data_IF_670734094053
#
_entry.id   IF_670734094053
#
_cell.length_a   1.000
_cell.length_b   1.000
_cell.length_c   1.000
_cell.angle_alpha   90.00
_cell.angle_beta   90.00
_cell.angle_gamma   90.00
#
_symmetry.space_group_name_H-M   'P 1'
#
loop_
_entity.id
_entity.type
_entity.pdbx_description
1 polymer ?
#
# COMPACT_ATOMS: atom_id res chain seq x y z
N UNK A 1 0.14 -0.04 23.94
CA UNK A 1 -0.93 0.87 23.83
C UNK A 1 -2.11 1.19 24.82
N UNK A 2 -1.89 2.85 24.71
CA UNK A 2 -2.47 3.93 25.81
C UNK A 2 -3.38 4.54 24.79
N UNK A 3 -4.41 4.92 25.39
CA UNK A 3 -5.62 5.64 25.21
C UNK A 3 -5.22 7.33 25.58
N UNK A 4 -5.24 7.82 24.21
CA UNK A 4 -5.07 9.26 24.54
C UNK A 4 -5.81 10.20 23.19
N UNK A 5 -7.10 9.61 22.95
CA UNK A 5 -8.44 9.79 22.23
C UNK A 5 -8.44 11.87 22.82
N UNK A 6 -8.63 11.95 23.98
CA UNK A 6 -9.05 13.35 24.68
C UNK A 6 -7.32 14.65 23.61
N UNK A 7 -6.23 14.27 23.39
CA UNK A 7 -5.30 15.02 22.75
C UNK A 7 -5.71 15.01 21.49
N UNK A 8 -6.71 14.27 20.83
CA UNK A 8 -6.90 14.48 18.84
C UNK A 8 -7.36 15.75 18.73
N UNK A 9 -7.80 16.78 19.21
CA UNK A 9 -7.97 17.98 18.99
C UNK A 9 -6.54 18.94 18.81
N UNK A 10 -5.70 18.37 19.22
CA UNK A 10 -4.04 19.22 18.84
C UNK A 10 -3.30 18.85 17.73
N UNK A 11 -4.40 17.79 17.04
CA UNK A 11 -4.21 17.56 15.65
C UNK A 11 -4.86 17.76 14.70
N UNK A 12 -5.73 18.49 15.00
CA UNK A 12 -6.62 19.50 14.12
C UNK A 12 -6.06 20.82 13.74
N UNK A 13 -6.01 20.76 12.50
CA UNK A 13 -5.08 22.27 12.30
C UNK A 13 -6.20 22.57 10.77
N UNK A 14 -6.37 23.70 10.27
CA UNK A 14 -6.98 24.37 9.16
C UNK A 14 -6.90 23.64 7.76
N UNK A 15 -5.51 22.75 7.38
CA UNK A 15 -5.45 22.21 6.53
C UNK A 15 -6.53 20.77 6.24
N UNK A 16 -6.77 20.16 7.95
CA UNK A 16 -7.62 18.64 8.13
C UNK A 16 -8.81 19.00 8.71
N UNK A 17 -9.01 19.92 9.18
CA UNK A 17 -10.32 20.24 9.50
C UNK A 17 -11.25 19.93 8.82
N UNK A 18 -11.66 19.99 8.11
CA UNK A 18 -13.01 19.55 7.03
C UNK A 18 -12.85 18.13 6.86
N UNK A 19 -11.86 17.65 6.24
CA UNK A 19 -11.57 16.43 6.83
C UNK A 19 -12.38 15.70 8.08
N UNK A 20 -11.57 16.23 9.38
CA UNK A 20 -11.66 15.72 10.33
C UNK A 20 -13.51 15.50 10.89
N UNK A 21 -14.09 17.09 10.49
CA UNK A 21 -15.13 16.97 10.81
C UNK A 21 -16.10 15.95 9.68
N UNK A 22 -16.22 15.73 8.94
CA UNK A 22 -16.71 14.87 7.96
C UNK A 22 -16.88 13.48 8.45
N UNK A 23 -15.60 12.90 9.40
CA UNK A 23 -15.88 11.88 9.40
C UNK A 23 -16.10 11.46 10.98
N UNK A 24 -15.70 12.92 11.67
CA UNK A 24 -15.82 12.57 13.06
C UNK A 24 -17.67 12.50 13.38
N UNK A 25 -18.37 13.08 12.37
CA UNK A 25 -19.69 13.17 12.77
C UNK A 25 -20.23 11.57 11.97
N UNK A 26 -19.45 10.88 10.77
CA UNK A 26 -19.79 9.24 10.97
C UNK A 26 -19.52 8.65 11.57
N UNK A 27 -18.16 8.77 12.14
CA UNK A 27 -17.13 7.58 12.87
C UNK A 27 -16.81 8.05 14.11
N UNK A 28 -16.71 7.25 15.33
CA UNK A 28 -16.10 7.34 16.65
C UNK A 28 -14.45 7.28 16.62
N UNK A 29 -14.18 8.28 16.18
CA UNK A 29 -12.31 8.20 16.01
C UNK A 29 -11.79 7.79 17.49
N UNK A 30 -10.89 7.25 17.61
CA UNK A 30 -9.93 7.12 18.72
C UNK A 30 -8.50 6.94 18.32
N UNK A 31 -7.69 7.68 19.19
CA UNK A 31 -6.03 7.61 19.30
C UNK A 31 -5.53 6.93 20.30
N UNK A 32 -4.70 6.34 19.60
CA UNK A 32 -3.72 5.18 20.76
C UNK A 32 -2.39 5.41 20.27
N UNK A 33 -1.52 5.40 21.61
CA UNK A 33 0.00 5.75 21.56
C UNK A 33 0.64 4.12 21.65
N UNK A 34 1.54 3.49 20.87
CA UNK A 34 2.10 2.54 21.09
C UNK A 34 3.43 2.83 20.64
N UNK A 35 4.54 2.20 21.33
CA UNK A 35 6.02 2.62 21.23
C UNK A 35 6.03 0.98 20.47
N UNK A 36 5.53 0.22 20.02
CA UNK A 36 5.53 -0.62 20.02
C UNK A 36 5.67 -1.13 18.48
N UNK A 37 4.69 0.52 17.91
CA UNK A 37 4.48 0.04 16.53
C UNK A 37 5.56 1.35 16.04
N UNK A 38 5.36 0.51 14.37
CA UNK A 38 6.75 1.23 13.53
C UNK A 38 6.35 2.48 12.47
N UNK A 39 5.25 2.33 12.59
CA UNK A 39 4.83 3.40 11.67
C UNK A 39 3.02 4.04 12.29
N UNK A 40 2.38 4.98 11.65
CA UNK A 40 0.98 4.98 11.85
C UNK A 40 0.16 4.12 11.59
N UNK A 41 -1.23 4.01 12.05
CA UNK A 41 -2.15 2.78 11.49
C UNK A 41 -3.09 2.99 11.76
N UNK A 42 -4.08 2.97 10.48
CA UNK A 42 -5.91 2.47 10.78
C UNK A 42 -5.91 1.05 11.31
N UNK A 43 -6.50 0.86 12.07
CA UNK A 43 -7.53 -0.48 12.60
C UNK A 43 -9.18 0.21 12.68
N UNK A 44 -9.71 -0.22 12.24
CA UNK A 44 -11.67 -0.68 11.80
C UNK A 44 -11.71 -1.78 13.09
N UNK A 45 -12.22 -1.23 14.29
CA UNK A 45 -13.20 -2.06 15.01
C UNK A 45 -14.56 -1.72 14.96
N UNK A 46 -15.36 -3.16 15.83
CA UNK A 46 -17.36 -2.98 15.20
C UNK A 46 -17.55 -1.58 15.52
N UNK A 47 -16.93 -0.98 16.56
CA UNK A 47 -17.62 0.05 17.39
C UNK A 47 -17.09 1.55 17.05
N UNK A 48 -15.31 1.50 16.56
CA UNK A 48 -14.98 2.39 16.86
C UNK A 48 -13.69 2.43 15.65
N UNK A 49 -12.77 3.37 15.36
CA UNK A 49 -12.25 3.47 14.27
C UNK A 49 -10.79 3.92 15.69
N UNK A 50 -9.86 2.88 15.50
CA UNK A 50 -8.34 3.28 15.84
C UNK A 50 -7.62 3.96 14.88
N UNK A 51 -6.68 5.05 15.63
CA UNK A 51 -5.90 5.63 14.70
C UNK A 51 -4.68 5.16 15.69
N UNK A 52 -3.45 4.64 15.39
CA UNK A 52 -2.23 4.25 16.11
C UNK A 52 -1.03 5.27 16.20
N UNK A 53 -0.42 5.85 16.80
CA UNK A 53 0.79 6.58 16.87
C UNK A 53 1.79 5.73 17.37
N UNK A 54 3.04 5.78 16.74
CA UNK A 54 4.47 4.76 17.37
C UNK A 54 5.16 5.81 18.32
N UNK A 55 4.76 7.29 18.38
CA UNK A 55 5.10 8.52 19.42
C UNK A 55 4.61 9.26 19.61
N UNK A 56 4.46 10.28 20.71
CA UNK A 56 3.90 10.95 21.67
C UNK A 56 3.93 12.70 20.95
N UNK A 57 4.66 12.65 20.07
CA UNK A 57 5.19 14.12 19.19
C UNK A 57 3.65 14.40 18.41
N UNK A 58 3.52 15.24 18.45
CA UNK A 58 2.25 15.38 17.10
C UNK A 58 2.63 15.82 16.03
N UNK A 59 2.23 14.82 14.92
CA UNK A 59 2.74 14.48 13.42
C UNK A 59 1.25 15.01 12.75
N UNK A 60 0.63 15.94 12.37
CA UNK A 60 -0.62 16.47 11.49
C UNK A 60 -0.45 15.68 10.22
N UNK A 61 0.82 15.54 10.02
CA UNK A 61 0.88 14.50 7.96
C UNK A 61 0.57 13.32 8.38
N UNK A 62 1.24 12.68 9.39
CA UNK A 62 0.45 11.97 9.55
C UNK A 62 -0.83 11.13 9.96
N UNK A 63 -1.34 12.18 11.00
CA UNK A 63 -2.20 12.07 11.14
C UNK A 63 -3.67 11.89 10.20
N UNK A 64 -3.21 13.14 9.77
CA UNK A 64 -3.82 13.13 8.42
C UNK A 64 -3.74 12.42 7.17
N UNK A 65 -2.80 11.70 6.97
CA UNK A 65 -2.48 10.08 6.03
C UNK A 65 -3.32 9.07 6.74
N UNK A 66 -3.39 9.00 7.93
CA UNK A 66 -4.85 8.27 8.63
C UNK A 66 -6.01 8.80 8.20
N UNK A 67 -6.53 9.58 8.87
CA UNK A 67 -7.60 10.09 7.89
C UNK A 67 -8.09 9.94 6.99
N UNK A 68 -7.07 10.29 6.16
CA UNK A 68 -7.26 10.06 4.65
C UNK A 68 -7.55 8.35 4.31
N UNK A 69 -6.90 7.29 4.46
CA UNK A 69 -7.01 6.32 4.85
C UNK A 69 -8.70 5.77 5.51
N UNK A 70 -8.94 6.30 6.01
CA UNK A 70 -10.31 5.91 6.28
C UNK A 70 -11.27 6.72 5.53
N UNK A 71 -11.15 7.88 4.91
CA UNK A 71 -12.18 8.57 3.94
C UNK A 71 -12.10 7.86 2.79
N UNK A 72 -11.00 7.45 1.80
CA UNK A 72 -11.39 6.59 1.07
C UNK A 72 -12.37 5.39 1.23
N UNK A 73 -11.84 4.97 2.63
CA UNK A 73 -13.02 3.45 2.84
C UNK A 73 -14.58 4.10 3.15
N UNK A 74 -14.77 5.51 3.50
CA UNK A 74 -15.97 5.56 3.42
C UNK A 74 -16.38 6.33 1.96
N UNK A 75 -15.49 6.85 0.83
CA UNK A 75 -16.43 6.48 -0.65
C UNK A 75 -16.15 5.14 -0.78
N UNK A 76 -16.01 4.13 -0.36
CA UNK A 76 -16.32 2.71 -0.68
C UNK A 76 -15.11 2.13 -1.44
N UNK A 77 -13.50 2.10 -0.97
CA UNK A 77 -12.22 1.74 -1.04
C UNK A 77 -12.43 0.37 -0.79
N UNK A 78 -12.23 -0.53 -1.37
CA UNK A 78 -12.29 -1.95 -0.66
C UNK A 78 -10.87 -1.91 0.91
N UNK A 79 -11.77 -2.76 1.78
CA UNK A 79 -10.70 -2.49 3.18
C UNK A 79 -9.35 -3.46 2.82
N UNK A 80 -8.70 -3.57 3.21
CA UNK A 80 -7.29 -4.49 4.06
C UNK A 80 -7.86 -5.73 4.01
N UNK A 81 -8.35 -5.66 5.11
CA UNK A 81 -9.32 -7.13 5.80
C UNK A 81 -10.68 -8.01 4.69
N UNK A 82 -11.11 -6.86 4.05
CA UNK A 82 -12.16 -7.74 3.30
C UNK A 82 -11.39 -8.02 1.54
N UNK A 83 -10.37 -7.20 1.03
CA UNK A 83 -9.23 -7.95 0.44
C UNK A 83 -8.45 -9.02 0.60
N UNK A 84 -8.21 -9.40 1.62
CA UNK A 84 -7.53 -10.46 2.06
C UNK A 84 -8.78 -11.62 2.36
N UNK A 85 -9.70 -11.33 2.95
CA UNK A 85 -10.67 -12.24 3.60
C UNK A 85 -11.22 -13.39 1.78
N UNK A 86 -11.54 -12.04 0.67
CA UNK A 86 -11.78 -12.78 -0.42
C UNK A 86 -10.58 -13.71 -0.81
N UNK A 87 -9.17 -13.24 -0.95
CA UNK A 87 -8.26 -14.28 -1.58
C UNK A 87 -7.69 -14.91 -0.43
N UNK A 88 -7.83 -15.13 1.09
CA UNK A 88 -6.80 -16.24 1.52
C UNK A 88 -7.05 -17.45 1.36
N UNK A 89 -8.29 -17.52 0.76
CA UNK A 89 -8.59 -19.13 0.51
C UNK A 89 -8.04 -19.70 -1.18
N UNK A 90 -7.54 -18.53 -1.62
CA UNK A 90 -7.10 -19.08 -3.08
C UNK A 90 -5.84 -19.99 -2.69
N UNK A 91 -5.88 -20.94 -4.12
CA UNK A 91 -4.53 -22.17 -3.69
C UNK A 91 -3.01 -21.49 -3.94
N UNK A 92 -3.37 -20.00 -4.73
CA UNK A 92 -1.79 -19.50 -5.07
C UNK A 92 -1.70 -18.35 -4.29
N UNK A 93 -3.20 -17.29 -4.24
CA UNK A 93 -2.44 -16.06 -3.45
C UNK A 93 -2.73 -16.38 -2.10
N UNK A 94 -3.26 -17.62 -1.68
CA UNK A 94 -3.92 -17.63 0.05
C UNK A 94 -2.55 -18.41 0.77
N UNK A 95 -1.64 -18.53 0.02
CA UNK A 95 -0.23 -19.29 0.14
C UNK A 95 0.76 -18.13 0.97
N UNK A 96 1.20 -18.72 2.16
CA UNK A 96 2.16 -17.68 2.53
C UNK A 96 2.98 -17.01 2.12
N UNK A 97 3.34 -17.19 0.93
CA UNK A 97 4.77 -16.69 -0.08
C UNK A 97 4.17 -15.60 -0.34
N UNK A 98 2.33 -15.02 -0.60
CA UNK A 98 2.23 -13.61 -1.35
C UNK A 98 1.00 -13.39 -0.45
N UNK A 99 1.17 -13.59 0.71
CA UNK A 99 0.06 -12.76 1.89
C UNK A 99 1.31 -11.31 1.73
N UNK A 100 2.51 -11.14 1.79
CA UNK A 100 2.88 -9.52 2.07
C UNK A 100 2.78 -8.91 0.25
N UNK A 101 2.47 -9.81 -0.52
CA UNK A 101 2.10 -8.62 -1.44
C UNK A 101 0.68 -8.42 -1.58
N UNK A 102 -0.49 -8.79 -0.89
CA UNK A 102 -1.58 -8.42 -0.74
C UNK A 102 -1.70 -6.73 -0.08
N UNK A 103 -0.57 -6.81 1.10
CA UNK A 103 -0.41 -5.39 1.29
C UNK A 103 0.38 -4.72 0.82
N UNK A 104 1.18 -4.97 -0.16
CA UNK A 104 1.79 -4.11 -0.83
C UNK A 104 1.00 -3.67 -2.20
N UNK A 105 0.08 -4.24 -2.58
CA UNK A 105 -1.01 -3.92 -3.66
C UNK A 105 -2.29 -3.23 -3.25
N UNK A 106 -2.57 -3.01 -1.78
CA UNK A 106 -3.23 -3.01 -1.09
C UNK A 106 -2.86 -1.50 -0.63
N UNK A 107 -2.01 -1.38 -0.37
CA UNK A 107 -0.69 -0.10 0.27
C UNK A 107 -0.89 0.84 -1.15
N UNK A 108 -0.33 0.54 -2.16
CA UNK A 108 -0.13 0.94 -3.38
C UNK A 108 -1.48 1.54 -4.01
N UNK A 109 -2.34 0.95 -3.67
CA UNK A 109 -3.75 1.14 -4.52
C UNK A 109 -4.45 2.40 -3.65
N UNK A 110 -4.77 2.09 -2.24
CA UNK A 110 -4.76 3.78 -1.33
C UNK A 110 -4.19 4.55 -1.68
N UNK A 111 -2.83 4.42 -1.47
CA UNK A 111 -1.78 5.76 -2.03
C UNK A 111 -1.86 6.41 -3.03
N UNK A 112 -2.10 5.61 -3.94
CA UNK A 112 -2.66 6.53 -5.77
C UNK A 112 -4.17 6.97 -5.25
N UNK A 113 -5.31 6.95 -4.84
CA UNK A 113 -6.23 7.46 -4.47
C UNK A 113 -6.27 8.60 -3.72
N UNK A 114 -5.56 8.33 -2.59
CA UNK A 114 -5.77 8.87 -0.93
C UNK A 114 -4.61 10.79 -1.39
N UNK A 115 -3.29 10.56 -2.57
CA UNK A 115 -2.54 10.87 -2.60
C UNK A 115 -2.68 12.90 -3.23
N UNK A 116 -4.04 12.37 -4.27
CA UNK A 116 -4.62 14.21 -4.45
C UNK A 116 -5.04 14.61 -3.49
N UNK A 117 -5.66 13.74 -3.11
CA UNK A 117 -6.40 14.99 -1.79
C UNK A 117 -5.35 15.26 -0.38
N UNK A 118 -4.60 14.54 -0.66
CA UNK A 118 -3.19 14.95 0.42
C UNK A 118 -2.58 16.34 -0.06
N UNK A 119 -2.31 16.24 -1.50
CA UNK A 119 -1.54 17.13 -1.89
C UNK A 119 -3.02 18.42 -1.89
N UNK A 120 -3.74 18.27 -2.29
CA UNK A 120 -4.89 19.43 -2.26
C UNK A 120 -5.06 20.44 -0.75
N UNK A 121 -5.23 19.19 0.19
CA UNK A 121 -4.78 20.01 1.76
C UNK A 121 -3.85 20.88 1.67
N UNK A 122 -2.31 20.52 1.43
CA UNK A 122 -1.23 21.80 0.86
C UNK A 122 -0.12 20.65 1.91
N UNK A 123 -0.16 19.58 2.11
CA UNK A 123 0.68 18.69 2.63
C UNK A 123 1.96 18.16 1.69
N UNK A 124 2.83 18.48 2.28
CA UNK A 124 3.90 18.00 0.89
C UNK A 124 3.94 16.65 1.38
N UNK A 125 4.57 16.53 -0.06
CA UNK A 125 4.52 15.08 -0.68
C UNK A 125 6.15 14.20 -0.25
N UNK A 126 7.16 15.06 0.81
CA UNK A 126 7.73 14.01 1.60
C UNK A 126 7.40 13.49 2.73
N UNK A 127 6.23 13.75 3.18
CA UNK A 127 5.93 13.42 4.07
C UNK A 127 4.93 12.53 4.54
N UNK A 128 4.53 12.28 2.40
CA UNK A 128 3.06 11.36 2.54
C UNK A 128 3.52 9.94 2.39
N UNK A 129 4.63 9.24 2.27
CA UNK A 129 4.86 7.85 2.75
C UNK A 129 6.64 7.80 3.60
N UNK A 130 5.96 7.44 4.35
CA UNK A 130 7.77 7.36 5.81
C UNK A 130 8.79 6.51 5.00
N UNK A 131 9.10 6.24 4.11
CA UNK A 131 9.79 5.03 3.11
C UNK A 131 9.36 5.48 1.78
N UNK A 132 11.13 6.35 1.89
CA UNK A 132 10.96 6.59 0.50
C UNK A 132 11.30 5.90 -0.71
N UNK A 133 12.55 5.29 -0.45
CA UNK A 133 12.96 4.14 -1.76
C UNK A 133 14.14 3.32 -0.47
N UNK A 134 14.04 2.50 -0.52
CA UNK A 134 14.63 0.74 0.33
C UNK A 134 14.88 0.24 -0.99
N UNK A 135 15.21 0.71 -2.35
CA UNK A 135 15.32 -0.26 -2.91
C UNK A 135 17.43 -0.18 -3.44
N UNK A 136 17.80 -0.80 -3.41
CA UNK A 136 19.22 -1.28 -3.56
C UNK A 136 19.70 -2.11 -4.64
N UNK A 137 20.94 -2.28 -5.21
CA UNK A 137 21.54 -2.94 -6.05
C UNK A 137 21.68 -4.31 -5.22
N UNK A 138 22.13 -4.41 -3.92
CA UNK A 138 21.74 -5.59 -3.23
C UNK A 138 20.98 -6.37 -2.93
N UNK A 139 19.59 -5.32 -3.20
CA UNK A 139 18.23 -6.12 -3.36
C UNK A 139 17.85 -6.62 -4.56
N UNK A 140 18.08 -5.90 -5.86
CA UNK A 140 17.81 -6.68 -6.81
C UNK A 140 18.73 -7.74 -7.12
N UNK A 141 20.35 -7.52 -6.97
CA UNK A 141 20.75 -9.18 -7.15
C UNK A 141 19.73 -10.02 -6.45
N UNK A 142 19.56 -9.71 -5.16
CA UNK A 142 19.12 -10.80 -4.34
C UNK A 142 17.32 -11.53 -4.99
N UNK A 143 16.93 -10.61 -5.36
CA UNK A 143 15.62 -10.83 -6.64
C UNK A 143 16.01 -11.59 -7.83
N UNK A 144 16.91 -11.56 -8.29
CA UNK A 144 17.21 -11.87 -9.78
C UNK A 144 17.77 -13.21 -9.20
N UNK A 145 18.58 -13.25 -8.41
CA UNK A 145 19.19 -14.92 -7.42
C UNK A 145 17.96 -15.88 -7.41
N UNK A 146 17.20 -14.81 -6.71
CA UNK A 146 15.94 -15.80 -6.09
C UNK A 146 15.26 -16.18 -7.61
N UNK A 147 14.43 -15.39 -8.00
CA UNK A 147 13.80 -15.71 -9.35
C UNK A 147 14.61 -16.89 -10.16
N UNK A 148 16.02 -17.15 -9.86
CA UNK A 148 16.57 -18.10 -10.79
C UNK A 148 16.62 -19.42 -9.97
N UNK A 149 16.64 -19.39 -9.03
CA UNK A 149 16.56 -20.65 -7.79
C UNK A 149 14.92 -21.41 -8.00
N UNK A 150 14.96 -22.44 -8.30
CA UNK A 150 13.79 -23.50 -8.49
C UNK A 150 12.73 -23.28 -7.05
N UNK A 151 13.55 -23.49 -6.06
CA UNK A 151 12.83 -23.34 -4.75
C UNK A 151 12.25 -22.50 -4.18
N UNK A 152 13.41 -21.63 -4.75
CA UNK A 152 12.44 -20.07 -4.17
C UNK A 152 12.12 -18.83 -5.16
N UNK A 153 11.68 -19.53 -6.41
CA UNK A 153 11.18 -18.38 -7.32
C UNK A 153 10.34 -17.61 -6.68
N UNK A 154 9.32 -18.48 -6.33
CA UNK A 154 8.05 -18.02 -6.13
C UNK A 154 8.31 -16.33 -4.82
N UNK A 155 9.11 -16.87 -4.12
CA UNK A 155 9.90 -15.83 -3.35
C UNK A 155 10.42 -14.53 -3.91
N UNK A 156 11.05 -15.12 -4.69
CA UNK A 156 11.60 -14.14 -5.55
C UNK A 156 10.08 -13.33 -6.29
N UNK A 157 9.63 -13.88 -6.83
CA UNK A 157 8.57 -13.08 -7.56
C UNK A 157 7.26 -12.50 -6.52
N UNK A 158 7.21 -12.87 -5.43
CA UNK A 158 6.62 -11.89 -4.39
C UNK A 158 7.62 -11.13 -4.20
N UNK A 159 8.93 -10.40 -3.76
CA UNK A 159 9.74 -9.74 -4.12
C UNK A 159 9.98 -8.92 -5.22
N UNK A 160 9.64 -9.62 -6.10
CA UNK A 160 9.69 -8.51 -7.52
C UNK A 160 8.84 -7.82 -7.59
N UNK A 161 7.53 -8.29 -7.41
CA UNK A 161 6.03 -7.48 -7.25
C UNK A 161 6.23 -6.57 -6.21
N UNK A 162 6.53 -6.76 -4.75
CA UNK A 162 6.28 -6.24 -3.95
C UNK A 162 7.31 -4.62 -3.55
N UNK A 163 8.17 -4.88 -4.41
CA UNK A 163 9.30 -3.95 -4.76
C UNK A 163 8.99 -2.95 -5.81
N UNK A 164 7.97 -3.52 -6.89
CA UNK A 164 8.00 -3.09 -8.50
C UNK A 164 6.60 -2.03 -7.79
N UNK A 165 5.57 -2.18 -6.55
CA UNK A 165 4.37 -1.41 -6.34
C UNK A 165 5.22 -0.74 -5.23
N UNK A 166 5.66 -0.81 -4.24
CA UNK A 166 7.28 0.22 -3.33
C UNK A 166 7.27 1.38 -4.56
N UNK A 167 8.13 0.75 -5.14
CA UNK A 167 8.69 1.59 -6.49
C UNK A 167 7.59 2.57 -7.16
N UNK A 168 6.62 2.45 -7.47
CA UNK A 168 5.26 3.06 -8.10
C UNK A 168 4.56 3.90 -7.29
N UNK A 169 4.71 3.27 -6.14
CA UNK A 169 3.85 4.04 -4.45
C UNK A 169 5.11 5.48 -4.65
N UNK A 170 6.14 5.59 -4.99
CA UNK A 170 6.64 6.51 -4.52
C UNK A 170 6.21 8.02 -5.44
N UNK A 171 6.14 8.85 -4.47
CA UNK A 171 5.07 10.61 -5.23
C UNK A 171 5.93 11.63 -4.87
N UNK A 172 7.14 11.26 -4.40
CA UNK A 172 8.37 12.55 -4.72
C UNK A 172 8.94 12.76 -5.54
N UNK A 173 9.08 13.96 -6.10
CA UNK A 173 9.15 14.29 -7.93
C UNK A 173 10.51 14.20 -7.43
N UNK A 174 12.17 14.45 -6.37
CA UNK A 174 12.83 14.20 -6.88
C UNK A 174 13.39 12.49 -6.52
N UNK A 175 12.49 12.02 -6.40
CA UNK A 175 12.98 10.42 -6.32
C UNK A 175 12.66 10.05 -7.45
N UNK A 176 11.77 10.12 -8.29
CA UNK A 176 11.14 9.66 -9.71
C UNK A 176 12.44 9.43 -10.90
N UNK A 177 13.23 10.55 -10.99
CA UNK A 177 14.57 9.68 -11.58
C UNK A 177 15.00 8.19 -11.02
N UNK A 178 15.11 8.53 -9.78
CA UNK A 178 15.93 7.50 -9.17
C UNK A 178 14.78 5.74 -9.43
N UNK A 179 13.94 6.44 -8.82
CA UNK A 179 12.51 4.96 -9.35
C UNK A 179 12.67 4.53 -10.19
N UNK A 180 12.78 5.23 -11.94
CA UNK A 180 12.59 4.86 -12.55
C UNK A 180 13.66 3.94 -13.55
N UNK A 181 14.93 4.11 -12.99
CA UNK A 181 16.40 3.23 -13.35
C UNK A 181 16.45 2.15 -12.46
N UNK A 182 15.28 2.56 -11.17
CA UNK A 182 15.16 0.48 -10.51
C UNK A 182 13.86 -0.13 -11.25
N UNK A 183 13.33 0.59 -11.58
CA UNK A 183 12.03 0.02 -12.56
C UNK A 183 12.61 -0.41 -13.68
N UNK A 184 13.64 0.44 -14.36
CA UNK A 184 13.81 -0.05 -15.72
C UNK A 184 14.61 -1.84 -14.97
N UNK A 185 15.61 -1.51 -13.93
CA UNK A 185 16.41 -2.90 -13.66
C UNK A 185 15.13 -4.01 -13.34
N UNK A 186 14.55 -3.59 -12.73
CA UNK A 186 13.59 -5.10 -12.24
C UNK A 186 12.87 -5.59 -13.83
N UNK A 187 12.43 -4.26 -14.57
CA UNK A 187 11.92 -4.86 -16.34
C UNK A 187 13.12 -6.07 -16.60
N UNK A 188 14.26 -5.67 -16.51
CA UNK A 188 15.20 -7.05 -16.74
C UNK A 188 15.57 -7.85 -16.54
N UNK A 189 15.02 -7.99 -15.46
CA UNK A 189 14.87 -9.03 -14.62
C UNK A 189 13.55 -9.99 -15.08
N UNK A 190 12.45 -9.72 -15.45
CA UNK A 190 11.55 -10.02 -16.16
C UNK A 190 10.49 -9.11 -16.65
N UNK A 191 10.82 -9.09 -17.86
CA UNK A 191 9.98 -7.83 -19.09
C UNK A 191 8.21 -8.68 -18.68
N UNK A 192 7.98 -9.66 -18.88
CA UNK A 192 6.39 -10.13 -18.71
C UNK A 192 5.94 -9.63 -17.57
N UNK A 193 6.01 -10.26 -16.57
CA UNK A 193 6.46 -10.27 -15.29
C UNK A 193 5.60 -8.56 -14.61
N UNK A 194 7.17 -8.09 -15.28
CA UNK A 194 6.74 -6.15 -15.11
C UNK A 194 5.47 -5.68 -15.88
N UNK A 195 5.47 -5.76 -17.53
CA UNK A 195 4.33 -5.73 -17.94
C UNK A 195 3.07 -6.02 -17.10
N UNK A 196 2.97 -6.93 -16.35
CA UNK A 196 1.65 -7.41 -16.23
C UNK A 196 1.42 -6.66 -14.58
N UNK A 197 2.45 -6.29 -13.80
CA UNK A 197 2.09 -5.24 -12.82
C UNK A 197 2.27 -4.24 -13.13
N UNK A 198 2.64 -3.59 -14.53
CA UNK A 198 2.51 -2.20 -14.82
C UNK A 198 0.87 -2.22 -15.40
N UNK A 199 0.80 -3.13 -16.22
CA UNK A 199 -0.77 -3.38 -16.72
C UNK A 199 -1.62 -2.88 -15.46
N UNK A 200 -1.48 -3.34 -14.37
CA UNK A 200 -2.81 -3.07 -13.07
C UNK A 200 -2.30 -2.32 -12.39
N UNK A 201 -1.16 -1.27 -12.30
CA UNK A 201 -0.62 -0.14 -11.88
C UNK A 201 -1.48 1.06 -12.52
N UNK A 202 -1.14 0.85 -14.13
CA UNK A 202 -2.19 2.10 -14.77
C UNK A 202 -3.33 1.93 -14.67
N UNK A 203 -4.29 0.71 -15.03
CA UNK A 203 -5.76 0.69 -14.97
C UNK A 203 -5.95 1.19 -13.41
N UNK A 204 -5.36 0.67 -12.20
CA UNK A 204 -5.84 1.19 -11.37
C UNK A 204 -5.62 2.40 -11.10
N UNK A 205 -5.04 3.39 -11.47
CA UNK A 205 -4.82 4.95 -11.58
C UNK A 205 -5.98 5.16 -12.48
N UNK A 206 -6.21 4.51 -13.44
CA UNK A 206 -7.14 5.61 -14.54
C UNK A 206 -8.80 5.23 -13.95
N UNK A 207 -9.14 4.39 -13.08
CA UNK A 207 -9.74 3.45 -12.23
C UNK A 207 -10.53 4.78 -11.84
N UNK A 208 -12.27 5.34 -12.16
CA UNK A 208 -12.87 5.86 -11.13
C UNK A 208 -13.67 4.86 -10.05
N UNK A 209 -13.72 3.59 -10.01
CA UNK A 209 -13.97 2.20 -9.14
C UNK A 209 -13.33 2.18 -8.57
N UNK A 210 -13.10 2.12 -7.28
CA UNK A 210 -12.42 2.06 -5.74
C UNK A 210 -12.78 0.71 -5.58
N UNK A 211 -13.72 -0.28 -6.09
CA UNK A 211 -13.10 -1.38 -6.00
C UNK A 211 -12.45 -2.38 -6.35
N UNK A 212 -11.65 -2.71 -5.65
CA UNK A 212 -9.84 -2.68 -5.59
C UNK A 212 -10.34 -4.74 -5.87
N UNK A 213 -11.29 -4.99 -5.39
CA UNK A 213 -11.12 -6.58 -5.65
C UNK A 213 -11.35 -7.50 -6.95
N UNK A 214 -12.28 -6.32 -7.92
CA UNK A 214 -12.39 -6.05 -9.10
C UNK A 214 -11.30 -6.02 -9.97
N UNK A 215 -10.71 -5.20 -9.73
CA UNK A 215 -9.54 -4.70 -10.26
C UNK A 215 -8.24 -5.51 -10.35
N UNK A 216 -8.27 -6.28 -8.85
CA UNK A 216 -7.19 -7.10 -9.08
C UNK A 216 -7.52 -8.55 -9.54
N UNK A 217 -8.82 -8.88 -10.17
CA UNK A 217 -9.22 -10.38 -10.14
C UNK A 217 -8.79 -10.53 -11.68
N UNK A 218 -8.83 -9.54 -12.42
CA UNK A 218 -7.75 -9.43 -13.89
C UNK A 218 -6.13 -9.78 -13.79
N UNK A 219 -5.98 -9.25 -12.79
CA UNK A 219 -4.06 -9.36 -12.51
C UNK A 219 -4.07 -10.51 -11.85
N UNK A 220 -4.75 -11.27 -11.22
CA UNK A 220 -4.67 -12.39 -10.46
C UNK A 220 -5.01 -13.42 -11.25
N UNK A 221 -5.45 -13.00 -12.55
CA UNK A 221 -6.06 -14.60 -13.48
C UNK A 221 -5.03 -14.05 -14.58
N UNK A 222 -4.33 -13.06 -14.82
CA UNK A 222 -3.14 -12.74 -16.09
C UNK A 222 -1.52 -13.54 -15.14
N UNK A 223 -1.47 -13.08 -13.71
CA UNK A 223 -0.65 -13.80 -12.91
C UNK A 223 -0.38 -15.30 -13.09
N UNK A 224 -2.04 -15.93 -12.83
CA UNK A 224 -2.19 -17.32 -12.42
C UNK A 224 -1.39 -18.02 -13.81
N UNK A 225 -2.29 -17.35 -15.01
CA UNK A 225 -1.82 -17.76 -16.53
C UNK A 225 -0.22 -17.79 -16.61
N UNK A 226 0.33 -16.70 -16.27
CA UNK A 226 2.24 -16.38 -16.22
C UNK A 226 2.66 -17.23 -15.60
N UNK A 227 2.50 -17.70 -14.31
CA UNK A 227 3.38 -18.60 -13.36
C UNK A 227 2.67 -20.11 -14.07
N UNK A 228 1.78 -20.07 -14.68
CA UNK A 228 1.85 -21.75 -15.12
C UNK A 228 2.33 -21.79 -16.76
N UNK A 229 2.63 -20.72 -17.06
CA UNK A 229 3.35 -20.66 -18.21
C UNK A 229 4.77 -21.06 -18.17
N UNK A 230 5.53 -20.20 -17.19
CA UNK A 230 6.66 -20.09 -17.05
C UNK A 230 7.11 -21.06 -16.00
N UNK A 231 6.60 -21.89 -14.99
CA UNK A 231 6.97 -22.39 -13.91
C UNK A 231 5.81 -24.22 -13.42
N UNK A 232 5.25 -24.29 -14.76
CA UNK A 232 4.13 -25.18 -14.37
C UNK A 232 4.60 -26.74 -15.12
N UNK A 233 6.22 -26.59 -15.92
CA UNK A 233 6.63 -27.44 -16.39
C UNK A 233 7.22 -28.87 -15.12
N UNK A 234 6.32 -29.02 -14.58
CA UNK A 234 6.61 -30.54 -13.76
C UNK A 234 5.97 -31.49 -14.43
#
# INVERSE_FOLDING_TARGET
MIDITHNIGNYIIDKNRNLWENLNNKYVIKLFYDQKENSWLVRNKEAYIEIICPNLEINYSSFTHELLHIFIEDLGMTTYQSFYNTYKDDSLFGSFLFINLFGWIHNLACHKKMFPYYKNLGFSEYDFVQQRIDYSLKRHYKIYILMKIRRLNMFGIDQFLGNFFALKNNVVPEDKPKCLIFLKKLRKINHELYDLADKFDSNWEESENLDLIESFEEFKIDLKRWLIKNYSKV
#
